data_IF_451198699603
#
_entry.id   IF_451198699603
#
_cell.length_a   1.000
_cell.length_b   1.000
_cell.length_c   1.000
_cell.angle_alpha   90.00
_cell.angle_beta   90.00
_cell.angle_gamma   90.00
#
_symmetry.space_group_name_H-M   'P 1'
#
loop_
_entity.id
_entity.type
_entity.pdbx_description
1 polymer ?
#
# COMPACT_ATOMS: atom_id res chain seq x y z
N UNK A 1 18.61 64.97 2.43
CA UNK A 1 17.24 63.63 2.92
C UNK A 1 18.75 62.94 3.38
N UNK A 2 18.43 62.66 4.76
CA UNK A 2 17.59 61.45 5.60
C UNK A 2 17.97 59.92 5.21
N UNK A 3 17.70 58.77 5.60
CA UNK A 3 18.43 59.11 6.90
C UNK A 3 19.15 58.02 6.87
N UNK A 4 20.73 57.74 8.19
CA UNK A 4 20.85 56.74 9.22
C UNK A 4 20.86 55.61 9.21
N UNK A 5 22.45 55.29 8.77
CA UNK A 5 23.02 55.25 9.92
C UNK A 5 22.37 53.91 11.26
N UNK A 6 23.25 52.86 11.39
CA UNK A 6 23.37 51.98 12.61
C UNK A 6 23.99 50.95 12.58
N UNK A 7 25.40 50.85 12.72
CA UNK A 7 26.42 49.48 12.99
C UNK A 7 25.67 48.94 14.28
N UNK A 8 25.06 47.62 14.30
CA UNK A 8 25.43 46.57 15.27
C UNK A 8 26.67 45.52 15.07
N UNK A 9 27.28 45.56 16.09
CA UNK A 9 28.14 44.73 16.06
C UNK A 9 27.44 44.08 17.22
N UNK A 10 27.33 43.01 17.52
CA UNK A 10 27.55 42.28 18.63
C UNK A 10 28.00 40.74 18.55
N UNK A 11 28.87 40.43 19.72
CA UNK A 11 29.23 39.15 19.83
C UNK A 11 28.26 38.61 20.83
N UNK A 12 28.30 37.05 20.28
CA UNK A 12 27.53 36.18 21.35
C UNK A 12 28.58 34.64 21.01
N UNK A 13 29.00 34.34 22.13
CA UNK A 13 30.13 33.19 22.04
C UNK A 13 29.16 32.45 22.66
N UNK A 14 28.95 31.19 22.71
CA UNK A 14 28.13 30.11 23.67
C UNK A 14 26.87 29.99 22.73
N UNK A 15 26.16 29.26 23.16
CA UNK A 15 26.17 27.15 23.43
C UNK A 15 25.45 26.87 22.41
N UNK A 16 25.96 25.59 22.07
CA UNK A 16 25.70 24.42 22.60
C UNK A 16 24.15 23.91 22.71
N UNK A 17 23.70 23.22 21.76
CA UNK A 17 22.19 22.92 21.70
C UNK A 17 22.17 22.16 20.31
N UNK A 18 22.35 21.21 20.23
CA UNK A 18 21.57 19.68 20.42
C UNK A 18 20.29 20.15 20.19
N UNK A 19 20.26 20.43 18.82
CA UNK A 19 18.51 20.64 18.39
C UNK A 19 18.67 19.14 17.45
N UNK A 20 18.21 18.45 18.63
CA UNK A 20 17.49 17.06 18.29
C UNK A 20 17.05 17.22 16.76
N UNK A 21 17.62 16.17 15.68
CA UNK A 21 16.90 16.04 14.78
C UNK A 21 15.89 14.97 14.55
N UNK A 22 14.65 15.65 15.47
CA UNK A 22 13.91 14.27 14.78
C UNK A 22 12.90 14.81 13.87
N UNK A 23 13.25 15.59 12.79
CA UNK A 23 12.84 15.87 11.80
C UNK A 23 12.88 14.75 9.98
N UNK A 24 14.08 14.25 10.74
CA UNK A 24 14.80 12.97 9.09
C UNK A 24 14.10 11.97 9.03
N UNK A 25 12.81 11.58 9.54
CA UNK A 25 12.07 10.31 9.53
C UNK A 25 11.06 10.14 8.60
N UNK A 26 10.25 11.45 7.85
CA UNK A 26 9.22 11.20 7.09
C UNK A 26 9.39 11.88 5.78
N UNK A 27 10.55 11.51 5.20
CA UNK A 27 11.17 12.18 3.58
C UNK A 27 10.59 10.85 2.81
N UNK A 28 10.02 10.28 1.57
CA UNK A 28 10.18 9.35 0.94
C UNK A 28 11.18 8.78 0.38
N UNK A 29 11.79 7.78 0.63
CA UNK A 29 12.87 7.34 -0.45
C UNK A 29 13.15 7.53 -1.27
N UNK A 30 14.19 7.72 -2.44
CA UNK A 30 14.30 7.83 -3.77
C UNK A 30 13.70 6.55 -4.14
N UNK A 31 14.07 5.73 -3.79
CA UNK A 31 13.80 4.38 -4.25
C UNK A 31 11.43 4.14 -4.15
N UNK A 32 11.31 4.83 -3.00
CA UNK A 32 9.94 4.68 -2.99
C UNK A 32 9.13 6.03 -3.88
N UNK A 33 10.29 6.83 -4.12
CA UNK A 33 9.07 7.55 -5.07
C UNK A 33 9.61 7.35 -6.57
N UNK A 34 10.42 6.13 -6.74
CA UNK A 34 10.60 5.52 -8.09
C UNK A 34 9.75 4.97 -8.61
N UNK A 35 9.49 3.86 -7.52
CA UNK A 35 8.35 2.59 -7.09
C UNK A 35 7.01 3.61 -7.82
N UNK A 36 6.71 4.83 -6.84
CA UNK A 36 5.47 5.68 -7.27
C UNK A 36 5.15 6.27 -8.94
N UNK A 37 6.30 7.16 -9.12
CA UNK A 37 6.11 6.97 -10.36
C UNK A 37 6.50 6.00 -11.28
N UNK A 38 6.62 5.21 -11.49
CA UNK A 38 6.76 4.00 -12.28
C UNK A 38 5.03 3.32 -12.54
N UNK A 39 4.27 3.25 -11.07
CA UNK A 39 2.91 3.23 -11.21
C UNK A 39 2.27 4.32 -12.23
N UNK A 40 2.36 5.33 -11.48
CA UNK A 40 1.76 7.02 -12.33
C UNK A 40 1.61 6.88 -13.75
N UNK A 41 2.63 6.68 -13.92
CA UNK A 41 3.05 6.67 -15.44
C UNK A 41 2.23 5.57 -16.34
N UNK A 42 1.51 4.63 -15.43
CA UNK A 42 0.29 3.68 -16.14
C UNK A 42 -0.67 4.44 -16.22
N UNK A 43 -1.34 4.26 -17.61
CA UNK A 43 -2.56 4.76 -18.02
C UNK A 43 -3.52 4.52 -17.18
N UNK A 44 -3.98 5.51 -16.90
CA UNK A 44 -5.37 5.13 -15.92
C UNK A 44 -5.14 4.42 -14.58
N UNK A 45 -3.83 4.49 -13.99
CA UNK A 45 -3.65 4.27 -12.91
C UNK A 45 -4.43 5.43 -11.64
N UNK A 46 -5.25 5.14 -10.69
CA UNK A 46 -5.32 5.77 -9.52
C UNK A 46 -4.40 5.42 -8.42
N UNK A 47 -4.11 6.14 -7.29
CA UNK A 47 -3.80 5.51 -5.96
C UNK A 47 -5.27 5.10 -5.44
N UNK A 48 -4.57 3.73 -4.68
CA UNK A 48 -5.28 2.94 -4.08
C UNK A 48 -5.88 1.63 -5.27
N UNK A 49 -5.33 1.68 -6.57
CA UNK A 49 -5.68 0.36 -7.18
C UNK A 49 -5.25 -0.72 -7.24
N UNK A 50 -5.84 -1.71 -7.70
CA UNK A 50 -4.99 -3.17 -7.26
C UNK A 50 -3.58 -2.95 -8.62
N UNK A 51 -3.18 -3.69 -7.88
CA UNK A 51 -1.38 -4.01 -8.10
C UNK A 51 -1.67 -5.77 -8.91
N UNK A 52 -1.25 -5.52 -10.35
CA UNK A 52 -1.03 -7.40 -10.64
C UNK A 52 0.12 -7.80 -10.91
N UNK A 53 0.65 -8.96 -11.04
CA UNK A 53 1.56 -9.70 -11.13
C UNK A 53 2.38 -9.44 -12.46
N UNK A 54 1.68 -8.93 -13.31
CA UNK A 54 2.23 -8.72 -15.19
C UNK A 54 3.11 -7.15 -14.18
N UNK A 55 2.32 -5.90 -13.70
CA UNK A 55 3.07 -4.57 -13.87
C UNK A 55 3.72 -4.80 -12.51
N UNK A 56 4.00 -5.14 -11.39
CA UNK A 56 4.93 -5.45 -10.63
C UNK A 56 6.37 -6.39 -11.04
N UNK A 57 5.85 -7.67 -12.12
CA UNK A 57 7.17 -8.35 -12.82
C UNK A 57 7.97 -6.52 -13.95
N UNK A 58 6.85 -5.89 -14.68
CA UNK A 58 8.13 -4.62 -14.52
C UNK A 58 8.40 -4.56 -14.25
N UNK A 59 8.11 -3.47 -13.17
CA UNK A 59 8.65 -2.71 -12.24
C UNK A 59 10.04 -3.50 -11.67
N UNK A 60 9.96 -5.01 -11.59
CA UNK A 60 10.98 -5.47 -10.77
C UNK A 60 12.46 -5.40 -11.49
N UNK A 61 11.83 -5.88 -13.26
CA UNK A 61 12.69 -5.95 -14.48
C UNK A 61 13.11 -4.26 -14.22
N UNK A 62 12.40 -3.18 -14.01
CA UNK A 62 12.90 -1.58 -14.71
C UNK A 62 14.04 -2.40 -13.09
N UNK A 63 14.00 -2.65 -11.81
CA UNK A 63 14.27 -1.93 -10.92
C UNK A 63 15.81 -2.65 -10.67
N UNK A 64 16.03 -4.15 -11.40
CA UNK A 64 17.06 -4.24 -11.48
C UNK A 64 17.86 -4.27 -12.56
N UNK A 65 17.19 -3.32 -13.33
CA UNK A 65 18.26 -2.64 -14.44
C UNK A 65 18.79 -0.98 -14.05
N UNK A 66 18.31 -0.30 -12.86
CA UNK A 66 18.69 0.82 -12.30
C UNK A 66 19.22 0.87 -10.74
N UNK A 67 18.66 -0.14 -10.31
CA UNK A 67 18.88 0.07 -9.22
C UNK A 67 19.37 -1.43 -8.27
N UNK A 68 20.96 -1.82 -8.22
CA UNK A 68 21.67 -2.73 -8.24
C UNK A 68 21.25 -3.73 -6.81
N UNK A 69 20.39 -4.79 -6.81
CA UNK A 69 19.79 -5.29 -5.27
C UNK A 69 19.20 -4.54 -4.41
N UNK A 70 17.71 -4.16 -4.83
CA UNK A 70 16.86 -3.62 -3.20
C UNK A 70 15.76 -4.61 -3.50
N UNK A 71 15.17 -4.87 -2.35
CA UNK A 71 14.12 -5.86 -1.51
C UNK A 71 12.77 -5.62 -2.48
N UNK A 72 12.12 -4.65 -3.23
CA UNK A 72 11.55 -4.40 -4.02
C UNK A 72 11.48 -5.01 -5.47
N UNK A 73 12.92 -5.14 -5.99
CA UNK A 73 13.12 -6.08 -6.74
C UNK A 73 12.97 -7.72 -6.88
N UNK A 74 12.87 -7.84 -5.50
CA UNK A 74 12.92 -9.40 -4.90
C UNK A 74 11.94 -10.34 -5.57
N UNK A 75 12.20 -11.33 -6.22
CA UNK A 75 10.87 -12.22 -7.25
C UNK A 75 10.10 -13.08 -6.16
N UNK A 76 10.11 -12.87 -4.74
CA UNK A 76 9.07 -14.08 -3.90
C UNK A 76 8.03 -13.04 -4.07
N UNK A 77 8.38 -11.67 -3.78
CA UNK A 77 7.12 -10.89 -3.89
C UNK A 77 5.99 -11.35 -4.65
N UNK A 78 6.01 -11.93 -5.68
CA UNK A 78 5.62 -11.95 -6.49
C UNK A 78 4.31 -13.00 -6.37
N UNK A 79 4.89 -13.82 -5.29
CA UNK A 79 3.74 -14.96 -4.98
C UNK A 79 2.38 -14.00 -3.85
N UNK A 80 2.78 -12.97 -3.30
CA UNK A 80 2.04 -11.98 -2.83
C UNK A 80 1.20 -10.83 -3.45
N UNK A 81 1.43 -11.09 -4.96
CA UNK A 81 0.50 -10.12 -6.10
C UNK A 81 -0.47 -10.83 -6.60
N UNK A 82 -1.40 -10.55 -6.99
CA UNK A 82 -2.84 -11.12 -7.57
C UNK A 82 -2.31 -11.07 -9.14
N UNK A 83 -2.94 -12.81 -9.28
CA UNK A 83 -2.60 -12.86 -10.53
C UNK A 83 -3.43 -11.88 -11.78
N UNK A 84 -2.71 -11.64 -12.91
CA UNK A 84 -4.01 -10.57 -13.77
C UNK A 84 -5.13 -11.10 -14.47
N UNK A 85 -5.14 -12.59 -14.18
CA UNK A 85 -6.28 -13.62 -14.79
C UNK A 85 -7.03 -14.04 -14.00
N UNK A 86 -7.31 -13.71 -12.64
CA UNK A 86 -8.07 -13.99 -11.44
C UNK A 86 -9.43 -12.82 -11.52
N UNK A 87 -10.70 -13.76 -10.94
CA UNK A 87 -11.52 -13.18 -10.96
C UNK A 87 -11.60 -11.74 -10.50
N UNK A 88 -11.43 -11.32 -9.40
CA UNK A 88 -11.43 -9.96 -8.95
C UNK A 88 -10.15 -9.01 -9.67
N UNK A 89 -8.83 -9.19 -10.32
CA UNK A 89 -8.78 -8.44 -11.33
C UNK A 89 -9.04 -8.27 -12.21
N UNK A 90 -10.23 -9.32 -13.50
CA UNK A 90 -10.60 -8.86 -14.12
C UNK A 90 -11.85 -8.14 -13.95
N UNK A 91 -12.47 -8.51 -12.73
CA UNK A 91 -13.66 -7.27 -12.52
C UNK A 91 -13.23 -5.71 -11.96
N UNK A 92 -12.26 -5.74 -11.56
CA UNK A 92 -11.10 -4.81 -11.61
C UNK A 92 -10.58 -3.92 -12.84
N UNK A 93 -10.22 -4.50 -13.72
CA UNK A 93 -10.23 -3.69 -14.90
C UNK A 93 -11.36 -4.29 -16.25
N UNK A 94 -12.82 -4.10 -15.50
CA UNK A 94 -13.81 -4.25 -16.12
C UNK A 94 -14.12 -2.50 -16.43
N UNK A 95 -15.19 -2.01 -17.30
CA UNK A 95 -15.13 -0.95 -17.53
C UNK A 95 -15.62 -0.19 -16.85
N UNK A 96 -16.37 -0.51 -15.87
CA UNK A 96 -16.80 0.23 -14.37
C UNK A 96 -16.16 0.18 -12.99
N UNK A 97 -15.46 -1.02 -13.00
CA UNK A 97 -15.17 -1.82 -12.07
C UNK A 97 -13.87 -1.40 -11.22
N UNK A 98 -13.73 -0.56 -11.64
CA UNK A 98 -12.17 -0.05 -11.12
C UNK A 98 -12.47 0.97 -9.73
N UNK A 99 -13.59 1.64 -10.01
CA UNK A 99 -13.76 2.74 -9.33
C UNK A 99 -14.63 2.60 -7.94
N UNK A 100 -15.77 1.38 -8.28
CA UNK A 100 -16.52 1.27 -7.36
C UNK A 100 -15.84 -0.28 -6.28
N UNK A 101 -15.19 -0.77 -7.07
CA UNK A 101 -14.08 -1.91 -6.23
C UNK A 101 -13.42 -0.87 -4.95
N UNK A 102 -12.88 0.36 -5.42
CA UNK A 102 -11.96 1.26 -4.77
C UNK A 102 -12.54 1.92 -3.42
N UNK A 103 -14.10 1.88 -3.74
CA UNK A 103 -14.55 2.67 -3.19
C UNK A 103 -14.77 1.85 -1.44
N UNK A 104 -15.13 0.46 -2.43
CA UNK A 104 -15.70 -0.43 -1.19
C UNK A 104 -14.42 -0.78 -0.25
N UNK A 105 -13.32 -1.07 -1.09
CA UNK A 105 -12.15 -1.30 -0.89
C UNK A 105 -11.75 -0.54 0.63
N UNK A 106 -12.16 0.93 0.37
CA UNK A 106 -11.65 1.59 0.77
C UNK A 106 -12.02 1.74 2.52
N UNK A 107 -13.58 1.31 2.35
CA UNK A 107 -14.12 1.33 3.50
C UNK A 107 -14.06 0.44 4.17
N UNK A 108 -13.82 -0.80 3.58
CA UNK A 108 -13.60 -2.63 4.10
C UNK A 108 -11.72 -2.60 4.89
N UNK A 109 -11.16 -1.60 4.01
CA UNK A 109 -9.72 -1.17 4.63
C UNK A 109 -9.29 -1.78 3.54
N UNK A 110 -9.24 -2.78 3.01
CA UNK A 110 -8.26 -3.98 2.05
C UNK A 110 -9.49 -4.35 1.19
N UNK A 111 -8.47 -5.08 -0.16
CA UNK A 111 -9.36 -5.98 -0.62
C UNK A 111 -9.63 -7.22 -0.96
N UNK A 112 -8.81 -7.74 0.56
CA UNK A 112 -9.25 -8.85 0.57
C UNK A 112 -10.63 -9.84 1.08
N UNK A 113 -11.02 -8.69 1.44
CA UNK A 113 -12.63 -9.20 1.53
C UNK A 113 -13.60 -8.89 0.52
N UNK A 114 -13.31 -8.55 -0.65
CA UNK A 114 -13.38 -8.39 -1.51
C UNK A 114 -12.99 -9.51 -2.49
N UNK A 115 -12.11 -10.01 -2.42
CA UNK A 115 -10.98 -10.99 -2.78
C UNK A 115 -11.83 -12.44 -2.23
N UNK A 116 -12.66 -12.55 -0.75
CA UNK A 116 -13.11 -13.53 -0.52
C UNK A 116 -14.68 -13.98 -1.38
N UNK A 117 -15.29 -12.77 -1.61
CA UNK A 117 -16.21 -13.28 -2.26
C UNK A 117 -16.25 -13.82 -3.60
N UNK A 118 -14.98 -13.63 -4.06
CA UNK A 118 -14.64 -14.19 -5.34
C UNK A 118 -14.47 -15.81 -5.66
N UNK A 119 -14.68 -16.00 -4.48
CA UNK A 119 -14.37 -17.90 -3.74
C UNK A 119 -15.90 -18.51 -4.53
N UNK A 120 -17.12 -18.03 -4.17
CA UNK A 120 -18.26 -18.64 -4.05
C UNK A 120 -18.68 -18.36 -5.71
N UNK A 121 -19.41 -19.00 -5.93
CA UNK A 121 -20.14 -18.61 -7.14
C UNK A 121 -21.04 -17.61 -6.71
N UNK A 122 -22.15 -17.97 -6.24
CA UNK A 122 -22.91 -16.86 -5.78
C UNK A 122 -22.78 -15.39 -5.56
N UNK A 123 -21.82 -15.94 -4.64
CA UNK A 123 -21.09 -14.32 -3.78
C UNK A 123 -20.47 -13.46 -5.32
N UNK A 124 -19.70 -14.30 -6.08
CA UNK A 124 -19.57 -13.52 -6.79
C UNK A 124 -20.42 -12.92 -8.30
N UNK A 125 -21.26 -14.02 -8.35
CA UNK A 125 -22.33 -13.19 -9.33
C UNK A 125 -23.02 -11.91 -8.43
N UNK A 126 -23.04 -12.26 -7.47
CA UNK A 126 -23.98 -10.92 -6.63
C UNK A 126 -22.98 -9.50 -6.48
N UNK A 127 -21.34 -9.93 -6.54
CA UNK A 127 -20.40 -8.98 -6.73
C UNK A 127 -19.86 -7.93 -8.12
N UNK A 128 -20.77 -9.61 -8.81
CA UNK A 128 -20.71 -8.68 -10.24
C UNK A 128 -22.03 -7.61 -10.56
N UNK A 129 -22.71 -8.19 -10.38
CA UNK A 129 -23.93 -7.18 -10.44
C UNK A 129 -24.25 -6.23 -9.76
N UNK A 130 -23.72 -6.34 -8.23
CA UNK A 130 -23.55 -4.77 -7.80
C UNK A 130 -22.37 -4.03 -8.28
N UNK A 131 -21.11 -4.70 -9.26
CA UNK A 131 -20.50 -3.90 -9.74
C UNK A 131 -20.93 -2.83 -11.25
N UNK A 132 -21.66 -4.21 -11.59
CA UNK A 132 -22.82 -3.23 -13.04
C UNK A 132 -23.56 -2.31 -12.51
N UNK A 133 -24.30 -2.47 -11.36
CA UNK A 133 -24.90 -1.07 -10.93
C UNK A 133 -24.51 -0.17 -10.21
N UNK A 134 -23.00 -0.23 -10.63
CA UNK A 134 -22.38 1.15 -9.61
C UNK A 134 -22.07 1.22 -8.19
N UNK A 135 -23.00 0.00 -7.39
CA UNK A 135 -23.21 0.44 -5.87
C UNK A 135 -22.18 -0.23 -5.06
N UNK A 136 -21.30 0.52 -4.70
CA UNK A 136 -20.08 0.23 -3.76
C UNK A 136 -21.12 -0.37 -2.68
N UNK A 137 -21.86 0.36 -1.90
CA UNK A 137 -22.80 -0.10 -0.48
C UNK A 137 -23.07 -1.40 -0.65
N UNK A 138 -23.78 -2.18 -1.59
CA UNK A 138 -24.38 -3.31 -1.71
C UNK A 138 -23.17 -4.21 -1.81
N UNK A 139 -21.83 -3.78 -2.45
CA UNK A 139 -20.50 -4.72 -1.98
C UNK A 139 -19.71 -4.72 -0.95
N UNK A 140 -19.85 -3.76 -0.68
CA UNK A 140 -20.11 -3.76 1.45
C UNK A 140 -20.55 -4.56 2.62
N UNK A 141 -21.59 -4.68 2.10
CA UNK A 141 -22.92 -5.11 2.66
C UNK A 141 -22.71 -6.93 2.58
N UNK A 142 -22.02 -6.96 1.34
CA UNK A 142 -22.21 -8.38 0.50
C UNK A 142 -20.70 -8.91 1.57
N UNK A 143 -19.99 -8.12 1.34
CA UNK A 143 -18.52 -8.14 2.28
C UNK A 143 -18.62 -8.88 3.64
N UNK A 144 -19.49 -7.70 4.43
CA UNK A 144 -19.72 -8.05 5.82
C UNK A 144 -20.67 -9.10 5.86
N UNK A 145 -21.70 -9.59 5.84
CA UNK A 145 -22.91 -10.86 5.74
C UNK A 145 -22.03 -11.98 5.03
N UNK A 146 -21.24 -11.88 4.23
CA UNK A 146 -19.85 -13.05 3.95
C UNK A 146 -18.69 -13.49 5.62
N UNK A 147 -19.12 -12.59 6.10
CA UNK A 147 -18.22 -12.71 7.55
C UNK A 147 -19.02 -13.77 8.58
N UNK A 148 -19.68 -14.30 7.96
CA UNK A 148 -20.46 -15.68 9.24
C UNK A 148 -19.52 -15.42 10.60
N UNK A 149 -20.03 -15.31 12.12
CA UNK A 149 -20.05 -15.11 13.74
C UNK A 149 -19.58 -16.76 13.56
N UNK A 150 -19.03 -17.53 12.92
CA UNK A 150 -18.49 -18.95 13.35
C UNK A 150 -16.70 -19.10 13.80
N UNK A 151 -16.73 -18.12 14.47
CA UNK A 151 -15.33 -17.93 15.02
C UNK A 151 -15.36 -17.59 16.46
N UNK A 152 -16.60 -17.81 16.95
CA UNK A 152 -16.71 -17.68 18.75
C UNK A 152 -16.15 -19.23 19.28
N UNK A 153 -14.87 -19.29 18.80
CA UNK A 153 -13.76 -20.63 19.61
C UNK A 153 -13.17 -20.24 20.55
N UNK A 154 -13.25 -19.33 21.71
CA UNK A 154 -12.58 -19.56 22.30
C UNK A 154 -11.02 -18.73 21.93
N UNK A 155 -10.67 -17.44 23.03
CA UNK A 155 -9.93 -17.74 23.97
C UNK A 155 -8.44 -17.38 22.95
N UNK A 156 -7.58 -17.78 22.14
CA UNK A 156 -6.71 -17.68 21.51
C UNK A 156 -6.77 -16.74 20.36
N UNK A 157 -6.00 -15.50 20.36
CA UNK A 157 -5.57 -14.84 19.02
C UNK A 157 -4.90 -15.76 18.23
N UNK A 158 -5.69 -16.54 17.29
CA UNK A 158 -4.85 -17.22 16.38
C UNK A 158 -4.51 -15.81 15.25
N UNK A 159 -3.23 -15.55 15.18
CA UNK A 159 -3.19 -14.33 14.21
C UNK A 159 -4.21 -14.93 12.89
N UNK A 160 -4.91 -14.54 12.81
CA UNK A 160 -5.69 -14.91 11.25
C UNK A 160 -4.41 -14.75 10.13
N UNK A 161 -4.63 -15.57 9.40
CA UNK A 161 -3.75 -15.88 8.57
C UNK A 161 -4.26 -15.10 7.13
N UNK A 162 -3.52 -13.91 7.42
CA UNK A 162 -3.98 -12.87 6.54
C UNK A 162 -3.62 -13.40 5.61
N UNK A 163 -4.06 -14.01 4.33
CA UNK A 163 -3.82 -14.50 3.01
C UNK A 163 -2.44 -12.72 3.36
N UNK A 164 -1.09 -13.41 2.92
CA UNK A 164 -0.12 -11.80 3.11
C UNK A 164 0.32 -11.30 1.45
N UNK A 165 -0.98 -11.44 1.18
CA UNK A 165 -1.51 -10.39 -0.36
C UNK A 165 -1.10 -9.17 -0.66
N UNK A 166 -0.30 -8.07 -1.16
CA UNK A 166 -0.44 -6.91 -1.48
C UNK A 166 -1.52 -6.54 -2.49
N UNK A 167 -2.45 -5.91 -2.70
CA UNK A 167 -3.37 -5.64 -3.61
C UNK A 167 -2.96 -4.28 -3.91
N UNK A 168 -2.82 -3.28 -3.20
CA UNK A 168 -1.82 -1.87 -3.84
C UNK A 168 -0.14 -1.45 -3.50
N UNK A 169 0.04 -0.57 -4.43
CA UNK A 169 1.50 0.29 -4.41
C UNK A 169 1.72 0.57 -2.74
N UNK A 170 0.76 0.91 -1.97
CA UNK A 170 0.80 1.04 -0.77
C UNK A 170 1.04 0.15 0.18
N UNK A 171 0.21 -0.88 0.12
CA UNK A 171 1.05 -2.06 0.62
C UNK A 171 2.29 -2.68 0.35
N UNK A 172 2.63 -2.82 -0.97
CA UNK A 172 4.05 -2.94 -1.83
C UNK A 172 5.10 -1.96 -0.82
N UNK A 173 4.97 -0.88 -0.57
CA UNK A 173 5.75 0.17 -0.37
C UNK A 173 6.22 -0.30 1.14
N UNK A 174 4.86 -0.01 2.09
CA UNK A 174 5.07 -0.72 3.30
C UNK A 174 5.90 -2.07 3.16
N UNK A 175 5.67 -3.46 2.64
CA UNK A 175 6.42 -4.79 2.58
C UNK A 175 7.60 -4.25 2.30
N UNK A 176 7.66 -3.59 1.56
CA UNK A 176 9.28 -3.52 1.07
C UNK A 176 10.08 -2.57 1.71
N UNK A 177 9.72 -1.82 2.80
CA UNK A 177 10.25 -0.64 3.73
C UNK A 177 10.44 -1.22 4.90
N UNK A 178 9.85 -2.45 5.53
CA UNK A 178 9.74 -2.81 6.86
C UNK A 178 10.75 -3.06 7.37
N UNK A 179 11.55 -2.84 6.83
CA UNK A 179 13.04 -3.48 7.68
C UNK A 179 14.31 -2.16 7.99
N UNK A 180 13.79 -1.14 7.77
CA UNK A 180 14.76 -0.29 9.08
C UNK A 180 14.62 0.24 10.27
N UNK A 181 13.50 -0.40 10.90
CA UNK A 181 13.35 0.12 12.23
C UNK A 181 13.84 -1.54 12.90
N UNK A 182 13.71 -2.53 12.74
CA UNK A 182 13.67 -3.68 13.71
C UNK A 182 15.27 -4.18 13.35
N UNK A 183 16.07 -3.59 12.77
CA UNK A 183 17.66 -3.83 13.14
C UNK A 183 18.06 -2.86 13.61
N UNK A 184 17.91 -1.85 14.21
CA UNK A 184 18.56 -0.95 15.18
C UNK A 184 18.26 -1.48 16.40
N UNK A 185 17.18 -1.86 16.77
CA UNK A 185 17.09 -1.89 18.13
C UNK A 185 17.70 -3.66 18.54
N UNK A 186 17.91 -4.36 17.35
CA UNK A 186 18.81 -5.53 17.97
C UNK A 186 20.42 -5.48 17.98
N UNK A 187 20.77 -4.14 18.03
CA UNK A 187 22.12 -3.94 18.08
C UNK A 187 22.48 -3.15 19.14
N UNK A 188 21.58 -2.75 20.07
CA UNK A 188 21.76 -1.97 21.37
C UNK A 188 21.18 -2.90 22.60
N UNK A 189 21.46 -4.11 22.22
CA UNK A 189 21.20 -4.90 23.90
C UNK A 189 22.14 -6.45 23.62
N UNK A 190 23.57 -5.93 23.24
CA UNK A 190 24.58 -6.54 23.17
C UNK A 190 25.95 -6.00 24.13
#
# INVERSE_FOLDING_TARGET
>A
MLLVLMLFVFNTRQSGGEETTAEATNRPSALEMTIRRHFSAISGYQKGDLITKSQVEELQTYLRKTNRHCRAAHPMLLNWILPDDCRLSRLFYSQSGAEVLRTAAGELGSYAELEALTRSADSYAALVEAVESEDADTIVELALQGREPNDESQGKERPSRRSSRLYTVEEFLVETFKSTTNESQAHEAR
#
